data_IF_494551759601
#
_entry.id   IF_494551759601
#
_cell.length_a   1.000
_cell.length_b   1.000
_cell.length_c   1.000
_cell.angle_alpha   90.00
_cell.angle_beta   90.00
_cell.angle_gamma   90.00
#
_symmetry.space_group_name_H-M   'P 1'
#
loop_
_entity.id
_entity.type
_entity.pdbx_description
1 polymer ?
#
# COMPACT_ATOMS: atom_id res chain seq x y z
N UNK A 1 -11.57 67.51 11.35
CA UNK A 1 -11.44 66.13 10.07
C UNK A 1 -10.03 65.58 10.29
N UNK A 2 -9.80 64.79 11.44
CA UNK A 2 -8.59 64.43 11.88
C UNK A 2 -8.78 62.91 10.82
N UNK A 3 -8.43 62.99 9.30
CA UNK A 3 -7.25 62.04 8.86
C UNK A 3 -8.37 60.21 9.13
N UNK A 4 -8.89 59.94 7.99
CA UNK A 4 -9.15 58.31 7.90
C UNK A 4 -8.39 57.78 7.07
N UNK A 5 -7.28 58.55 6.42
CA UNK A 5 -5.91 58.00 6.13
C UNK A 5 -4.94 57.86 6.76
N UNK A 6 -4.69 57.98 8.49
CA UNK A 6 -4.14 56.77 9.29
C UNK A 6 -4.79 56.29 9.84
N UNK A 7 -5.64 55.42 10.05
CA UNK A 7 -6.54 54.17 9.82
C UNK A 7 -6.45 52.93 9.20
N UNK A 8 -6.49 53.53 7.70
CA UNK A 8 -6.26 52.71 7.02
C UNK A 8 -4.60 52.28 6.59
N UNK A 9 -3.47 53.17 7.24
CA UNK A 9 -2.20 52.95 7.26
C UNK A 9 -1.87 51.56 8.11
N UNK A 10 -2.80 51.38 9.24
CA UNK A 10 -2.21 50.66 9.89
C UNK A 10 -2.63 49.08 10.14
N UNK A 11 -4.39 49.14 9.20
CA UNK A 11 -5.01 48.59 8.80
C UNK A 11 -4.07 47.50 8.09
N UNK A 12 -3.56 48.33 6.95
CA UNK A 12 -3.15 47.40 5.22
C UNK A 12 -2.19 46.51 6.07
N UNK A 13 -1.13 46.66 6.95
CA UNK A 13 -0.22 45.37 7.25
C UNK A 13 -0.66 44.47 8.11
N UNK A 14 -1.59 44.77 8.71
CA UNK A 14 -2.28 43.44 9.83
C UNK A 14 -3.00 43.04 9.01
N UNK A 15 -3.64 43.16 8.00
CA UNK A 15 -4.84 42.29 6.67
C UNK A 15 -3.63 41.81 6.17
N UNK A 16 -2.37 42.28 5.59
CA UNK A 16 -1.27 41.36 4.92
C UNK A 16 -0.59 40.22 5.84
N UNK A 17 -0.17 40.80 6.76
CA UNK A 17 0.04 39.77 7.40
C UNK A 17 -1.01 38.36 7.97
N UNK A 18 -2.05 38.74 8.03
CA UNK A 18 -3.08 37.83 8.26
C UNK A 18 -3.36 36.87 7.03
N UNK A 19 -3.01 37.61 5.67
CA UNK A 19 -3.21 36.94 4.16
C UNK A 19 -1.44 35.79 4.50
N UNK A 20 -0.58 36.12 5.05
CA UNK A 20 0.49 35.55 4.53
C UNK A 20 0.57 34.48 5.75
N UNK A 21 -0.35 34.00 6.95
CA UNK A 21 -0.64 33.08 7.68
C UNK A 21 -1.24 31.75 6.58
N UNK A 22 -1.69 32.06 5.68
CA UNK A 22 -3.01 31.27 5.06
C UNK A 22 -1.78 30.01 4.21
N UNK A 23 -0.26 29.82 4.12
CA UNK A 23 0.81 29.51 3.03
C UNK A 23 1.20 28.71 3.96
N UNK A 24 0.40 27.80 5.22
CA UNK A 24 1.26 26.52 5.43
C UNK A 24 0.94 25.60 4.74
N UNK A 25 1.99 25.24 3.80
CA UNK A 25 1.35 23.96 2.88
C UNK A 25 1.38 22.20 3.71
N UNK A 26 0.29 22.71 4.27
CA UNK A 26 0.36 21.30 4.68
C UNK A 26 0.30 20.18 4.35
N UNK A 27 1.37 19.35 4.56
CA UNK A 27 0.78 17.68 4.23
C UNK A 27 -0.26 17.47 4.14
N UNK A 28 -0.25 16.72 2.62
CA UNK A 28 -1.47 16.23 2.36
C UNK A 28 -2.02 14.90 2.80
N UNK A 29 -1.84 14.68 4.41
CA UNK A 29 -1.99 13.68 4.88
C UNK A 29 -3.14 13.33 5.68
N UNK A 30 -3.98 12.31 5.45
CA UNK A 30 -5.28 12.07 6.20
C UNK A 30 -4.82 11.87 7.19
N UNK A 31 -5.99 12.31 8.47
CA UNK A 31 -5.73 11.90 9.82
C UNK A 31 -6.90 10.73 9.79
N UNK A 32 -6.42 9.34 10.21
CA UNK A 32 -6.91 8.45 10.63
C UNK A 32 -6.71 7.46 11.95
N UNK A 33 -8.23 7.13 12.73
CA UNK A 33 -8.13 6.78 13.89
C UNK A 33 -7.18 5.48 14.60
N UNK A 34 -6.31 5.40 14.95
CA UNK A 34 -5.71 3.63 15.72
C UNK A 34 -6.70 3.46 16.98
N UNK A 35 -6.57 2.30 16.40
CA UNK A 35 -7.13 1.14 17.43
C UNK A 35 -6.61 1.22 18.37
N UNK A 36 -6.13 0.66 19.78
CA UNK A 36 -5.82 -0.41 20.73
C UNK A 36 -6.64 -1.56 20.80
N UNK A 37 -5.46 -2.73 20.80
CA UNK A 37 -5.72 -4.26 20.32
C UNK A 37 -4.79 -4.42 21.79
N UNK A 38 -6.00 -4.95 22.68
CA UNK A 38 -5.88 -5.92 23.84
C UNK A 38 -5.20 -7.17 24.15
N UNK A 39 -5.50 -7.88 23.11
CA UNK A 39 -4.89 -8.80 22.54
C UNK A 39 -4.48 -9.21 21.45
N UNK A 40 -3.03 -9.84 21.44
CA UNK A 40 -2.66 -10.71 19.89
C UNK A 40 -3.57 -10.87 18.72
N UNK A 41 -3.21 -10.03 18.12
CA UNK A 41 -3.85 -10.48 16.51
C UNK A 41 -3.87 -11.49 15.95
N UNK A 42 -5.07 -12.32 15.60
CA UNK A 42 -4.31 -13.62 14.33
C UNK A 42 -4.06 -13.36 12.97
N UNK A 43 -3.22 -13.37 12.50
CA UNK A 43 -2.66 -12.25 10.93
C UNK A 43 -2.57 -13.78 10.14
N UNK A 44 -4.28 -13.60 9.85
CA UNK A 44 -4.88 -14.41 9.43
C UNK A 44 -5.94 -13.79 7.39
N UNK A 45 -5.65 -12.44 7.77
CA UNK A 45 -6.51 -11.51 6.44
C UNK A 45 -7.81 -11.81 7.37
N UNK A 46 -8.84 -12.59 8.36
CA UNK A 46 -10.22 -11.89 8.64
C UNK A 46 -10.31 -10.66 8.87
N UNK A 47 -11.47 -10.16 9.04
CA UNK A 47 -12.07 -9.19 9.60
C UNK A 47 -12.40 -9.26 10.97
N UNK A 48 -12.51 -10.54 11.80
CA UNK A 48 -12.86 -10.61 13.10
C UNK A 48 -12.56 -10.15 14.23
N UNK A 49 -10.90 -9.76 14.14
CA UNK A 49 -10.14 -9.40 15.47
C UNK A 49 -10.59 -7.81 15.04
N UNK A 50 -11.04 -7.22 13.69
CA UNK A 50 -11.18 -5.76 13.45
C UNK A 50 -13.04 -5.16 13.77
N UNK A 51 -13.59 -5.85 13.97
CA UNK A 51 -15.07 -5.91 14.42
C UNK A 51 -15.18 -4.45 15.43
N UNK A 52 -14.10 -4.17 16.29
CA UNK A 52 -14.10 -3.09 16.84
C UNK A 52 -13.80 -1.97 17.05
N UNK A 53 -12.43 -2.30 16.14
CA UNK A 53 -11.61 -1.35 16.01
C UNK A 53 -12.03 -0.24 14.48
N UNK A 54 -11.11 1.22 14.55
CA UNK A 54 -11.80 2.31 13.54
C UNK A 54 -11.11 1.97 12.35
N UNK A 55 -12.15 1.83 11.08
CA UNK A 55 -12.25 1.74 9.77
C UNK A 55 -12.14 3.03 8.92
N UNK A 56 -11.24 3.71 7.82
CA UNK A 56 -11.44 4.84 7.46
C UNK A 56 -11.45 4.09 5.73
N UNK A 57 -12.92 4.66 4.96
CA UNK A 57 -12.74 4.19 3.64
C UNK A 57 -12.03 5.12 2.87
N UNK A 58 -11.20 5.60 2.01
CA UNK A 58 -10.79 6.14 0.73
C UNK A 58 -11.16 5.73 -0.46
N UNK A 59 -12.33 7.22 -0.79
CA UNK A 59 -13.24 6.97 -2.31
C UNK A 59 -12.46 6.82 -3.37
N UNK A 60 -11.54 7.53 -3.34
CA UNK A 60 -10.81 7.87 -4.84
C UNK A 60 -10.57 6.62 -5.10
N UNK A 61 -9.44 6.08 -4.05
CA UNK A 61 -8.93 4.23 -3.95
C UNK A 61 -9.44 3.26 -4.18
N UNK A 62 -10.81 3.41 -3.77
CA UNK A 62 -12.19 2.35 -3.43
C UNK A 62 -11.29 1.61 -2.46
N UNK A 63 -10.25 1.68 -1.57
CA UNK A 63 -9.82 1.24 -0.40
C UNK A 63 -10.66 1.27 1.20
N UNK A 64 -10.50 0.34 2.24
CA UNK A 64 -11.05 0.37 3.10
C UNK A 64 -9.30 0.42 3.87
N UNK A 65 -9.16 1.45 5.33
CA UNK A 65 -8.03 0.99 5.80
C UNK A 65 -8.53 1.03 6.97
N UNK A 66 -7.90 0.02 8.24
CA UNK A 66 -8.19 0.07 9.69
C UNK A 66 -6.36 0.14 9.82
N UNK A 67 -6.36 0.72 11.03
CA UNK A 67 -4.66 1.04 12.27
C UNK A 67 -5.56 0.55 13.58
N UNK A 68 -3.88 0.04 13.52
CA UNK A 68 -4.72 -0.91 15.66
C UNK A 68 -3.23 -0.91 15.50
N UNK A 69 -2.79 -0.56 17.34
CA UNK A 69 -1.29 -1.29 18.06
C UNK A 69 -1.20 -1.82 19.34
N UNK A 70 -0.83 -2.71 19.52
CA UNK A 70 -0.33 -3.09 21.27
C UNK A 70 0.92 -2.42 21.36
N UNK A 71 1.49 -2.52 22.41
CA UNK A 71 2.81 -2.58 22.94
C UNK A 71 3.64 -2.72 21.75
N UNK A 72 3.86 -3.84 21.04
CA UNK A 72 4.54 -4.55 20.37
C UNK A 72 4.79 -4.23 18.94
N UNK A 73 3.35 -3.83 18.19
CA UNK A 73 3.11 -3.89 16.97
C UNK A 73 2.25 -3.46 16.32
N UNK A 74 2.43 -2.37 15.13
CA UNK A 74 1.43 -1.86 14.70
C UNK A 74 0.99 -2.85 13.78
N UNK A 75 -0.27 -2.87 13.71
CA UNK A 75 -1.29 -3.92 12.83
C UNK A 75 -1.73 -2.39 11.95
N UNK A 76 -2.46 -3.64 10.05
CA UNK A 76 -2.36 -2.21 9.56
C UNK A 76 -3.79 -3.44 8.30
N UNK A 77 -4.66 -3.13 8.23
CA UNK A 77 -5.51 -3.97 7.01
C UNK A 77 -6.06 -2.83 6.09
N UNK A 78 -5.90 -3.80 5.13
CA UNK A 78 -6.50 -3.35 3.81
C UNK A 78 -7.76 -4.12 3.27
N UNK A 79 -8.84 -3.12 2.57
CA UNK A 79 -9.71 -4.23 2.39
C UNK A 79 -10.07 -3.40 0.71
N UNK A 80 -9.81 -4.30 -0.30
CA UNK A 80 -10.35 -4.18 -1.75
C UNK A 80 -11.41 -5.42 -2.10
N UNK A 81 -12.33 -3.95 -2.79
CA UNK A 81 -13.51 -4.63 -3.73
C UNK A 81 -12.81 -4.89 -5.44
N UNK A 82 -12.28 -4.06 -5.65
CA UNK A 82 -11.77 -3.92 -7.00
C UNK A 82 -10.98 -5.03 -7.08
N UNK A 83 -10.71 -6.29 -8.01
CA UNK A 83 -10.31 -7.25 -8.29
C UNK A 83 -8.67 -6.90 -9.15
N UNK A 84 -9.13 -5.52 -9.76
CA UNK A 84 -7.90 -5.42 -10.74
C UNK A 84 -6.89 -4.66 -9.20
N UNK A 85 -7.67 -4.21 -8.21
CA UNK A 85 -6.26 -3.75 -7.60
C UNK A 85 -5.40 -5.10 -6.75
N UNK A 86 -6.28 -5.90 -6.58
CA UNK A 86 -5.85 -7.56 -5.75
C UNK A 86 -4.65 -8.10 -6.76
N UNK A 87 -4.89 -7.69 -8.27
CA UNK A 87 -4.30 -8.25 -8.77
C UNK A 87 -2.68 -7.85 -9.55
N UNK A 88 -3.10 -6.06 -9.24
CA UNK A 88 -1.87 -5.65 -8.81
C UNK A 88 -1.09 -5.68 -8.03
N UNK A 89 -1.42 -5.84 -6.85
CA UNK A 89 -0.58 -5.56 -5.88
C UNK A 89 -0.31 -7.21 -5.80
N UNK A 90 -0.88 -8.13 -6.38
CA UNK A 90 -0.40 -9.83 -6.48
C UNK A 90 1.04 -9.23 -6.99
N UNK A 91 1.44 -8.99 -8.53
CA UNK A 91 2.27 -8.33 -9.43
C UNK A 91 3.13 -7.59 -8.96
N UNK A 92 3.15 -6.22 -8.71
CA UNK A 92 4.02 -5.15 -7.92
C UNK A 92 4.34 -5.06 -6.72
N UNK A 93 3.34 -5.43 -6.15
CA UNK A 93 3.48 -5.42 -4.64
C UNK A 93 2.84 -4.65 -4.16
N UNK A 94 2.37 -4.40 -2.73
CA UNK A 94 1.56 -3.15 -1.78
C UNK A 94 3.19 -2.62 -0.71
N UNK A 95 3.02 -1.52 -1.09
CA UNK A 95 4.56 -1.08 -0.40
C UNK A 95 4.10 -0.06 1.16
N UNK A 96 4.73 -0.43 2.28
CA UNK A 96 3.89 0.26 3.45
C UNK A 96 4.98 1.23 3.37
N UNK A 97 5.20 2.65 3.59
CA UNK A 97 6.34 3.39 3.62
C UNK A 97 5.76 3.93 5.18
N UNK A 98 6.96 4.03 6.46
CA UNK A 98 6.78 3.97 7.53
C UNK A 98 7.64 4.85 8.30
N UNK A 99 7.03 5.73 9.13
CA UNK A 99 7.74 7.32 9.28
C UNK A 99 7.13 6.76 11.22
N UNK A 100 8.29 6.97 11.85
CA UNK A 100 7.79 7.30 13.53
C UNK A 100 7.60 8.62 14.11
N UNK A 101 8.70 9.22 13.09
CA UNK A 101 8.71 11.15 13.25
C UNK A 101 7.39 11.82 12.82
N UNK A 102 6.37 10.82 12.36
CA UNK A 102 5.43 11.46 11.67
C UNK A 102 5.11 12.23 10.66
N UNK A 103 6.52 12.35 9.78
CA UNK A 103 6.42 13.12 8.59
C UNK A 103 6.37 11.74 6.93
N UNK A 104 5.55 12.74 6.21
CA UNK A 104 5.93 12.16 5.21
C UNK A 104 6.75 12.40 4.05
N UNK A 105 7.59 11.22 3.87
CA UNK A 105 9.01 10.72 3.69
C UNK A 105 9.18 9.37 3.44
N UNK A 106 9.58 8.80 2.02
CA UNK A 106 10.18 7.42 1.40
C UNK A 106 11.32 6.90 2.04
N UNK A 107 11.34 7.44 3.21
CA UNK A 107 13.15 6.68 3.48
C UNK A 107 12.98 5.51 3.92
N UNK A 108 11.98 4.87 4.54
CA UNK A 108 12.05 3.37 4.93
C UNK A 108 10.81 2.96 4.50
N UNK A 109 10.61 1.48 4.37
CA UNK A 109 9.54 0.78 4.13
C UNK A 109 9.68 -0.41 3.87
N UNK A 110 8.73 -0.81 3.42
CA UNK A 110 8.17 -2.48 3.44
C UNK A 110 7.31 -2.99 2.21
N UNK A 111 8.06 -3.60 1.12
CA UNK A 111 7.09 -4.11 -0.14
C UNK A 111 6.56 -5.49 0.03
N UNK A 112 5.25 -5.83 0.15
CA UNK A 112 4.86 -7.17 -0.12
C UNK A 112 4.76 -8.14 -1.13
N UNK A 113 4.80 -8.59 -1.77
CA UNK A 113 4.48 -9.44 -2.97
C UNK A 113 3.43 -10.65 -3.11
N UNK A 114 2.26 -10.71 -3.03
CA UNK A 114 1.46 -11.60 -2.98
C UNK A 114 0.36 -11.23 -3.11
N UNK A 115 -0.58 -12.44 -2.27
CA UNK A 115 -2.04 -12.18 -2.49
C UNK A 115 -2.75 -13.80 -2.76
N UNK A 116 -3.66 -13.80 -2.72
CA UNK A 116 -5.01 -14.56 -3.17
C UNK A 116 -4.98 -15.13 -4.48
N UNK A 117 -5.09 -16.93 -4.72
CA UNK A 117 -4.51 -17.19 -5.82
C UNK A 117 -5.69 -17.01 -6.71
N UNK A 118 -5.66 -16.05 -7.82
CA UNK A 118 -6.04 -15.40 -8.88
C UNK A 118 -6.99 -17.11 -9.78
N UNK A 119 -8.29 -17.18 -9.69
CA UNK A 119 -8.10 -18.32 -10.46
C UNK A 119 -7.96 -18.58 -12.12
N UNK A 120 -6.63 -18.75 -12.51
CA UNK A 120 -5.78 -18.70 -14.16
C UNK A 120 -7.26 -18.83 -14.89
N UNK A 121 -8.45 -19.10 -14.77
CA UNK A 121 -9.47 -19.80 -15.48
C UNK A 121 -10.32 -18.44 -15.48
N UNK A 122 -9.98 -17.13 -15.52
CA UNK A 122 -10.84 -15.79 -16.06
C UNK A 122 -10.88 -15.81 -17.48
N UNK A 123 -11.64 -17.05 -18.28
CA UNK A 123 -11.81 -16.73 -19.75
C UNK A 123 -12.84 -15.27 -19.44
N UNK A 124 -12.47 -14.64 -20.23
CA UNK A 124 -12.75 -13.37 -20.75
C UNK A 124 -14.39 -13.80 -20.83
N UNK A 125 -15.13 -13.79 -20.28
CA UNK A 125 -16.57 -13.89 -20.71
C UNK A 125 -17.15 -12.63 -20.94
N UNK A 126 -16.32 -11.22 -21.44
CA UNK A 126 -16.70 -10.34 -22.06
C UNK A 126 -17.43 -10.08 -23.18
N UNK A 127 -18.48 -9.41 -23.20
CA UNK A 127 -18.90 -9.18 -24.62
C UNK A 127 -18.38 -8.92 -25.73
N UNK A 128 -18.39 -9.24 -27.05
CA UNK A 128 -17.48 -8.87 -28.19
C UNK A 128 -17.40 -7.24 -28.48
N UNK A 129 -16.07 -6.57 -28.42
CA UNK A 129 -16.24 -4.91 -28.33
C UNK A 129 -15.50 -4.51 -27.07
N UNK A 130 -14.99 -5.48 -26.22
CA UNK A 130 -14.98 -4.81 -25.44
C UNK A 130 -12.81 -4.24 -24.93
N UNK A 131 -12.09 -3.85 -24.83
CA UNK A 131 -10.57 -3.52 -24.95
C UNK A 131 -10.09 -4.53 -24.21
N UNK A 132 -8.92 -5.43 -24.93
CA UNK A 132 -7.99 -6.23 -24.21
C UNK A 132 -7.03 -6.36 -23.04
N UNK A 133 -7.81 -7.31 -22.39
CA UNK A 133 -7.57 -7.07 -20.94
C UNK A 133 -6.11 -8.18 -21.09
N UNK A 134 -4.97 -7.31 -21.41
CA UNK A 134 -3.69 -7.67 -21.58
C UNK A 134 -3.11 -8.57 -20.24
N UNK A 135 -3.88 -9.17 -18.84
CA UNK A 135 -3.49 -9.80 -17.75
C UNK A 135 -4.35 -10.78 -17.88
N UNK A 136 -5.93 -10.65 -18.32
CA UNK A 136 -7.21 -11.96 -17.92
C UNK A 136 -6.35 -13.13 -18.89
N UNK A 137 -5.38 -13.27 -19.50
CA UNK A 137 -4.64 -14.76 -19.62
C UNK A 137 -3.23 -15.19 -19.01
N UNK A 138 -3.12 -14.37 -17.78
CA UNK A 138 -2.13 -14.91 -17.25
C UNK A 138 -2.08 -16.00 -16.69
N UNK A 139 -1.60 -16.70 -16.14
CA UNK A 139 -1.77 -18.07 -15.61
C UNK A 139 -0.78 -17.39 -14.68
N UNK A 140 -1.85 -17.29 -13.14
CA UNK A 140 -1.12 -16.49 -11.87
C UNK A 140 -1.26 -17.59 -10.77
N UNK A 141 -1.58 -19.22 -10.84
CA UNK A 141 -1.08 -20.07 -9.98
C UNK A 141 1.09 -20.09 -9.95
N UNK A 142 1.60 -19.10 -10.49
CA UNK A 142 2.87 -18.99 -10.09
C UNK A 142 2.87 -18.23 -8.81
N UNK A 143 3.01 -18.97 -7.95
CA UNK A 143 3.32 -18.28 -6.70
C UNK A 143 4.45 -17.62 -6.49
N UNK A 144 4.26 -15.92 -6.41
CA UNK A 144 5.59 -15.47 -6.72
C UNK A 144 6.69 -16.05 -5.91
N UNK A 145 7.88 -15.62 -6.51
CA UNK A 145 8.97 -16.53 -5.54
C UNK A 145 9.15 -15.75 -4.20
N UNK A 146 8.59 -17.17 -3.38
CA UNK A 146 8.66 -16.43 -1.96
C UNK A 146 7.45 -15.27 -1.92
N UNK A 147 6.64 -15.56 -1.13
CA UNK A 147 5.39 -14.10 -0.57
C UNK A 147 6.87 -13.25 0.22
N UNK A 148 7.76 -12.81 -0.66
CA UNK A 148 8.68 -11.68 0.25
C UNK A 148 8.55 -10.86 0.63
N UNK A 149 9.01 -10.32 1.46
CA UNK A 149 9.25 -8.98 2.38
C UNK A 149 9.56 -8.36 1.59
N UNK A 150 10.30 -7.30 1.37
CA UNK A 150 11.20 -6.48 0.67
C UNK A 150 11.35 -5.49 1.47
N UNK A 151 12.32 -4.95 2.94
CA UNK A 151 12.69 -3.90 2.80
C UNK A 151 13.02 -3.31 1.79
N UNK A 152 13.12 -1.79 1.94
CA UNK A 152 13.45 -0.53 0.81
C UNK A 152 14.16 0.30 1.87
N UNK A 153 15.24 0.19 2.13
CA UNK A 153 15.73 1.67 2.72
C UNK A 153 16.74 2.85 1.69
N UNK A 154 15.75 3.83 1.77
CA UNK A 154 16.19 4.22 0.09
C UNK A 154 16.91 5.08 0.47
N UNK A 155 17.16 5.58 1.90
CA UNK A 155 18.30 6.29 2.43
C UNK A 155 19.66 5.79 2.28
N UNK A 156 19.77 5.14 2.33
CA UNK A 156 21.26 3.33 2.06
C UNK A 156 21.10 3.03 0.14
N UNK A 157 20.11 3.49 -0.17
CA UNK A 157 19.95 2.69 -1.48
C UNK A 157 20.24 1.22 -1.38
N UNK A 158 19.62 0.70 -0.33
CA UNK A 158 19.41 -0.91 -0.21
C UNK A 158 18.13 -1.28 -0.39
N UNK A 159 17.84 -2.53 -0.84
CA UNK A 159 16.48 -3.72 -0.60
C UNK A 159 17.24 -4.87 -0.20
N UNK A 160 16.13 -5.40 1.06
CA UNK A 160 16.32 -6.14 1.72
C UNK A 160 15.14 -7.60 1.02
N UNK A 161 15.74 -8.35 0.83
CA UNK A 161 14.27 -9.35 0.81
C UNK A 161 14.83 -10.34 2.14
N UNK A 162 13.32 -10.38 2.82
CA UNK A 162 13.44 -11.16 4.05
C UNK A 162 11.73 -11.98 4.10
N UNK A 163 12.59 -13.29 5.03
CA UNK A 163 11.66 -14.56 4.87
C UNK A 163 11.12 -14.21 5.98
N UNK A 164 9.47 -13.75 6.34
CA UNK A 164 9.03 -13.54 7.37
C UNK A 164 8.30 -14.29 7.67
N UNK A 165 8.31 -15.92 7.91
CA UNK A 165 7.40 -16.75 8.29
C UNK A 165 8.05 -16.61 10.25
N UNK A 166 7.61 -15.49 10.72
CA UNK A 166 8.36 -16.13 12.07
C UNK A 166 7.97 -14.90 13.36
N UNK A 167 7.88 -15.21 14.54
CA UNK A 167 7.10 -14.18 15.40
C UNK A 167 7.86 -12.67 15.42
N UNK A 168 9.04 -12.43 15.09
CA UNK A 168 9.94 -11.40 15.16
C UNK A 168 10.32 -10.38 14.22
N UNK A 169 9.28 -10.55 12.98
CA UNK A 169 9.21 -10.02 11.86
C UNK A 169 8.08 -9.32 11.34
N UNK A 170 7.77 -8.49 9.88
CA UNK A 170 6.88 -8.28 9.38
C UNK A 170 5.75 -9.45 9.21
N UNK A 171 4.47 -9.44 9.31
CA UNK A 171 3.33 -10.94 8.95
C UNK A 171 2.37 -10.49 7.84
N UNK A 172 2.06 -11.10 6.90
CA UNK A 172 0.88 -11.07 6.41
C UNK A 172 -0.20 -11.67 6.53
N UNK A 173 -1.56 -11.34 6.56
CA UNK A 173 -2.44 -12.64 6.95
C UNK A 173 -2.97 -12.23 5.26
N UNK A 174 -3.79 -12.98 4.65
CA UNK A 174 -4.63 -12.59 3.21
C UNK A 174 -5.80 -13.40 3.05
N UNK A 175 -7.04 -12.94 3.16
CA UNK A 175 -8.53 -13.52 3.31
C UNK A 175 -9.39 -13.01 1.55
N UNK A 176 -9.28 -14.14 0.84
CA UNK A 176 -10.69 -13.74 -0.10
C UNK A 176 -11.98 -14.41 0.47
N UNK A 177 -12.76 -13.15 0.58
CA UNK A 177 -14.23 -13.58 0.89
C UNK A 177 -14.87 -12.83 0.12
N UNK A 178 -16.21 -13.32 -0.57
CA UNK A 178 -17.12 -12.71 -1.80
C UNK A 178 -16.73 -11.51 -2.55
N UNK A 179 -15.40 -11.34 -3.69
CA UNK A 179 -15.15 -10.43 -4.33
C UNK A 179 -14.43 -9.15 -3.20
N UNK A 180 -14.08 -9.64 -2.13
CA UNK A 180 -13.40 -8.51 -1.52
C UNK A 180 -11.73 -9.06 -0.79
N UNK A 181 -11.18 -8.48 -1.10
CA UNK A 181 -9.59 -8.54 -0.92
C UNK A 181 -8.70 -8.27 0.22
N UNK A 182 -8.45 -9.03 0.95
CA UNK A 182 -8.02 -8.30 2.41
C UNK A 182 -6.62 -8.52 2.50
N UNK A 183 -5.90 -7.39 3.07
CA UNK A 183 -4.47 -7.82 3.55
C UNK A 183 -4.61 -7.35 4.96
N UNK A 184 -3.59 -8.08 6.06
CA UNK A 184 -3.49 -7.56 7.29
C UNK A 184 -2.11 -8.12 7.67
N UNK A 185 -1.64 -7.01 7.99
CA UNK A 185 -0.37 -6.72 8.55
C UNK A 185 0.15 -6.52 9.78
N UNK A 186 0.88 -7.08 10.15
CA UNK A 186 1.67 -6.73 11.73
C UNK A 186 3.41 -6.48 11.22
N UNK A 187 3.14 -5.07 11.97
CA UNK A 187 4.62 -4.40 11.78
C UNK A 187 5.34 -4.44 12.61
N UNK A 188 6.33 -5.16 13.58
CA UNK A 188 6.71 -4.77 14.70
C UNK A 188 7.24 -3.48 15.12
N UNK A 189 7.23 -2.84 16.14
CA UNK A 189 8.09 -1.66 16.68
C UNK A 189 9.26 -2.31 17.13
N UNK A 190 10.73 -1.44 16.95
CA UNK A 190 11.65 -2.24 17.34
C UNK A 190 12.13 -1.02 18.48
N UNK A 191 12.86 -1.14 19.48
CA UNK A 191 12.98 -0.69 20.53
C UNK A 191 14.75 -0.33 20.50
N UNK A 192 15.37 -1.80 19.59
CA UNK A 192 17.01 -2.13 19.83
C UNK A 192 17.66 -1.90 18.49
N UNK A 193 18.32 -1.16 17.95
CA UNK A 193 19.60 -1.43 16.81
C UNK A 193 19.76 -2.21 15.95
N UNK A 194 18.30 -2.58 15.65
CA UNK A 194 17.79 -3.94 14.75
C UNK A 194 17.85 -3.20 13.14
N UNK A 195 19.15 -3.16 12.41
CA UNK A 195 19.24 -1.90 11.33
C UNK A 195 17.67 -2.63 10.08
N UNK A 196 17.64 -3.67 10.48
CA UNK A 196 16.41 -4.28 9.39
C UNK A 196 15.14 -3.58 9.50
N UNK A 197 14.96 -3.44 10.61
CA UNK A 197 13.38 -2.64 10.72
C UNK A 197 13.39 -1.66 11.31
N UNK A 198 13.10 -0.63 10.89
CA UNK A 198 13.15 0.72 11.26
C UNK A 198 11.98 1.70 12.08
N UNK A 199 11.13 0.96 12.62
CA UNK A 199 9.65 1.58 12.76
C UNK A 199 10.23 1.62 14.81
N UNK A 200 10.62 2.61 14.81
CA UNK A 200 10.62 3.40 15.97
C UNK A 200 9.85 3.67 16.61
N UNK A 201 8.56 3.83 17.08
CA UNK A 201 7.72 3.90 17.62
C UNK A 201 6.96 3.72 19.21
N UNK A 202 6.15 4.50 19.95
CA UNK A 202 6.20 3.72 21.45
C UNK A 202 4.30 4.37 21.07
N UNK A 203 3.94 3.37 21.88
CA UNK A 203 1.67 4.13 22.44
C UNK A 203 1.90 5.29 22.60
N UNK A 204 1.32 5.95 21.42
CA UNK A 204 1.10 7.56 22.03
C UNK A 204 1.85 8.11 21.08
N UNK A 205 2.67 7.97 20.50
CA UNK A 205 3.69 8.23 19.25
C UNK A 205 3.06 9.21 18.00
N UNK A 206 3.18 10.00 17.33
CA UNK A 206 2.53 10.50 16.31
C UNK A 206 3.04 10.06 14.79
N UNK A 207 2.80 8.95 14.08
CA UNK A 207 3.17 8.61 13.13
C UNK A 207 2.74 8.83 11.81
N UNK A 208 3.58 8.77 10.54
CA UNK A 208 2.76 8.89 9.24
C UNK A 208 3.10 7.36 8.01
N UNK A 209 2.36 6.57 7.46
CA UNK A 209 2.25 5.93 6.69
C UNK A 209 2.01 6.09 5.45
N UNK A 210 2.63 5.97 4.46
CA UNK A 210 2.36 5.74 2.90
C UNK A 210 2.44 4.36 2.21
N UNK A 211 1.11 3.91 1.52
CA UNK A 211 0.25 3.24 1.00
C UNK A 211 0.33 3.15 -0.81
N UNK A 212 1.01 2.15 -0.93
CA UNK A 212 1.50 2.51 -2.63
C UNK A 212 1.24 1.19 -3.15
N UNK A 213 0.41 1.03 -4.61
CA UNK A 213 -0.36 0.15 -5.18
C UNK A 213 -0.10 0.53 -6.55
N UNK A 214 -0.79 -1.19 -7.25
CA UNK A 214 -1.07 -0.28 -8.86
C UNK A 214 0.22 -0.09 -9.71
N UNK A 215 0.96 0.59 -9.28
CA UNK A 215 2.06 0.70 -10.50
C UNK A 215 2.70 -0.51 -10.73
N UNK A 216 3.31 -0.67 -11.87
CA UNK A 216 4.14 -1.17 -12.71
C UNK A 216 5.94 -1.31 -11.87
N UNK A 217 6.63 -2.28 -11.41
CA UNK A 217 7.91 -2.18 -11.09
C UNK A 217 8.67 -2.88 -12.27
N UNK A 218 10.12 -2.81 -12.14
CA UNK A 218 10.88 -3.58 -13.34
C UNK A 218 10.53 -5.07 -13.15
N UNK A 219 9.88 -5.34 -12.27
CA UNK A 219 10.49 -6.95 -11.62
C UNK A 219 8.44 -7.64 -12.18
N UNK A 220 7.75 -7.01 -12.15
CA UNK A 220 6.29 -7.28 -12.52
C UNK A 220 6.33 -7.06 -14.08
N UNK A 221 7.46 -5.60 -14.65
CA UNK A 221 7.54 -5.52 -15.99
C UNK A 221 8.00 -7.11 -16.50
N UNK A 222 9.18 -7.48 -16.02
CA UNK A 222 10.12 -8.66 -16.43
C UNK A 222 9.42 -9.77 -16.10
N UNK A 223 8.29 -9.90 -15.42
CA UNK A 223 7.27 -11.52 -14.87
C UNK A 223 6.28 -11.35 -16.33
N UNK A 224 5.81 -10.61 -16.51
CA UNK A 224 4.69 -9.77 -17.68
C UNK A 224 5.59 -10.44 -18.77
N UNK A 225 6.88 -9.71 -19.37
CA UNK A 225 7.65 -10.12 -20.73
C UNK A 225 7.96 -11.49 -20.31
N UNK A 226 7.98 -12.03 -19.81
CA UNK A 226 8.43 -13.27 -20.02
C UNK A 226 7.37 -14.50 -20.14
N UNK A 227 5.96 -13.94 -19.46
CA UNK A 227 4.86 -14.40 -19.90
C UNK A 227 4.29 -14.04 -20.97
N UNK A 228 4.32 -12.98 -21.55
CA UNK A 228 3.48 -12.31 -22.76
C UNK A 228 4.20 -13.03 -23.93
N UNK A 229 5.67 -13.85 -23.59
CA UNK A 229 6.47 -14.71 -24.80
C UNK A 229 5.76 -16.20 -24.98
N UNK A 230 4.51 -16.19 -26.01
CA UNK A 230 4.21 -17.49 -25.79
C UNK A 230 5.18 -18.20 -26.75
N UNK A 231 5.52 -19.21 -26.45
CA UNK A 231 6.20 -20.04 -27.86
C UNK A 231 5.73 -19.94 -29.46
N UNK A 232 6.10 -20.00 -30.60
CA UNK A 232 6.02 -20.13 -31.71
C UNK A 232 4.42 -20.83 -31.60
N UNK A 233 3.54 -20.48 -31.58
CA UNK A 233 2.61 -21.63 -32.15
C UNK A 233 2.82 -21.95 -33.83
N UNK A 234 3.13 -22.52 -34.31
CA UNK A 234 3.09 -23.92 -34.96
C UNK A 234 3.52 -23.54 -36.66
N UNK A 235 4.64 -24.30 -36.72
CA UNK A 235 5.40 -24.94 -38.23
C UNK A 235 5.92 -25.53 -38.02
N UNK A 236 5.81 -27.13 -38.29
CA UNK A 236 4.55 -27.36 -39.46
C UNK A 236 5.39 -27.01 -40.69
N UNK A 237 6.55 -28.21 -40.85
CA UNK A 237 7.88 -28.31 -41.31
C UNK A 237 6.77 -26.90 -43.18
N UNK A 238 8.34 -26.14 -43.56
CA UNK A 238 8.77 -26.15 -44.49
C UNK A 238 10.88 -25.92 -44.72
N UNK A 239 11.29 -26.63 -45.96
CA UNK A 239 12.59 -26.29 -46.46
C UNK A 239 13.44 -25.25 -46.78
N UNK A 240 14.29 -25.61 -46.60
CA UNK A 240 15.24 -24.23 -46.86
C UNK A 240 15.00 -23.86 -48.91
N UNK A 241 15.18 -22.59 -48.54
CA UNK A 241 14.84 -21.36 -49.77
C UNK A 241 15.80 -20.29 -49.89
N UNK A 242 16.80 -19.74 -50.13
CA UNK A 242 17.66 -18.22 -50.28
C UNK A 242 16.79 -17.42 -51.27
N UNK A 243 16.95 -15.93 -50.89
CA UNK A 243 16.52 -15.31 -51.45
C UNK A 243 16.06 -13.42 -50.90
N UNK A 244 17.43 -12.98 -50.92
CA UNK A 244 17.73 -11.96 -50.28
C UNK A 244 16.08 -11.05 -50.73
N UNK A 245 15.87 -9.92 -49.87
CA UNK A 245 15.04 -8.74 -50.06
C UNK A 245 14.63 -7.82 -49.39
N UNK A 246 14.41 -6.44 -49.97
CA UNK A 246 14.77 -5.42 -48.07
C UNK A 246 13.84 -4.46 -47.89
N UNK A 247 13.73 -4.53 -46.38
CA UNK A 247 12.98 -3.04 -45.64
C UNK A 247 12.05 -2.87 -44.85
N UNK A 248 11.32 -1.93 -44.62
CA UNK A 248 9.91 -2.13 -44.77
C UNK A 248 9.11 -2.44 -44.16
N UNK A 249 8.80 -2.61 -42.56
CA UNK A 249 7.64 -3.85 -42.02
C UNK A 249 7.59 -3.65 -40.36
N UNK A 250 7.95 -2.38 -39.80
CA UNK A 250 7.22 -2.08 -38.79
C UNK A 250 6.05 -2.71 -38.55
N UNK A 251 5.98 -4.02 -37.94
CA UNK A 251 4.90 -4.24 -37.44
C UNK A 251 4.03 -3.66 -36.43
N UNK A 252 3.69 -2.40 -36.65
CA UNK A 252 2.38 -2.01 -35.79
C UNK A 252 1.30 -2.70 -35.73
N UNK A 253 1.00 -3.69 -34.93
CA UNK A 253 -0.27 -4.00 -34.44
C UNK A 253 -1.18 -2.89 -33.71
N UNK A 254 -2.34 -2.98 -33.96
CA UNK A 254 -3.29 -1.91 -33.21
C UNK A 254 -2.69 -1.60 -32.01
N UNK A 255 -1.72 -0.95 -31.45
CA UNK A 255 -1.78 -0.34 -30.08
C UNK A 255 -2.24 0.63 -29.92
N UNK A 256 -3.82 0.14 -29.32
CA UNK A 256 -4.51 0.69 -28.25
C UNK A 256 -3.87 1.39 -27.26
N UNK A 257 -4.03 2.42 -27.05
CA UNK A 257 -3.69 3.10 -25.45
C UNK A 257 -3.62 2.18 -24.69
N UNK A 258 -2.63 1.26 -23.99
CA UNK A 258 -2.81 0.35 -22.89
C UNK A 258 -2.89 1.23 -21.95
N UNK A 259 -4.07 1.33 -21.93
CA UNK A 259 -4.00 2.22 -19.90
C UNK A 259 -4.12 1.19 -19.03
N UNK A 260 -2.46 1.40 -18.52
CA UNK A 260 -2.19 0.67 -16.94
C UNK A 260 -2.89 1.37 -16.01
N UNK A 261 -3.53 0.79 -15.14
CA UNK A 261 -3.66 1.68 -14.05
C UNK A 261 -2.77 2.26 -13.70
N UNK A 262 -3.17 3.99 -12.96
CA UNK A 262 -2.19 4.65 -12.69
C UNK A 262 -1.80 4.00 -11.19
N UNK A 263 -0.44 4.23 -10.76
CA UNK A 263 -0.02 4.12 -9.28
C UNK A 263 -1.33 5.09 -8.48
N UNK A 264 -1.68 4.08 -7.58
CA UNK A 264 -2.32 4.51 -6.04
C UNK A 264 -0.97 4.91 -5.02
N UNK A 265 -1.33 6.10 -4.24
CA UNK A 265 -1.06 6.41 -3.17
C UNK A 265 -1.70 7.11 -2.47
N UNK A 266 -1.74 6.83 -0.82
CA UNK A 266 -2.43 6.83 -0.07
C UNK A 266 -1.19 7.46 1.27
N UNK A 267 -1.72 8.82 1.85
CA UNK A 267 -0.87 9.12 3.08
C UNK A 267 -1.86 9.27 4.33
N UNK A 268 -1.37 8.91 5.42
CA UNK A 268 -2.58 8.83 6.60
C UNK A 268 -1.20 9.10 8.02
N UNK A 269 -1.90 10.05 8.47
CA UNK A 269 -1.15 10.22 9.73
C UNK A 269 -2.19 10.07 10.80
N UNK A 270 -1.08 9.24 12.44
CA UNK A 270 -2.07 8.48 13.36
C UNK A 270 -1.15 9.05 14.61
N UNK A 271 -2.05 8.92 15.43
CA UNK A 271 -1.85 8.89 16.83
C UNK A 271 -1.63 7.40 17.43
N UNK A 272 -0.55 6.48 17.69
CA UNK A 272 -0.95 5.49 18.25
C UNK A 272 -1.34 5.20 19.28
N UNK A 273 -2.24 4.33 19.21
CA UNK A 273 -3.18 4.39 20.59
C UNK A 273 -2.49 3.66 21.67
N UNK A 274 -3.05 3.84 23.16
CA UNK A 274 -2.51 3.52 24.45
C UNK A 274 -3.59 2.60 25.07
N UNK A 275 -3.04 1.82 25.90
CA UNK A 275 -3.79 0.84 26.59
C UNK A 275 -4.75 2.04 27.71
N UNK A 276 -6.00 1.66 27.55
CA UNK A 276 -6.75 2.24 28.47
C UNK A 276 -6.33 2.02 29.93
N UNK A 277 -6.22 2.54 31.21
CA UNK A 277 -6.18 2.62 32.52
C UNK A 277 -7.05 2.23 32.79
N UNK A 278 -7.51 0.96 33.04
CA UNK A 278 -8.18 0.59 34.06
C UNK A 278 -8.68 1.11 35.35
N UNK A 279 -9.41 2.27 35.76
CA UNK A 279 -9.75 2.66 37.17
C UNK A 279 -10.70 1.84 37.49
N UNK A 280 -10.20 0.92 38.44
CA UNK A 280 -11.04 0.04 39.14
C UNK A 280 -10.58 -0.70 40.20
N UNK A 281 -9.44 0.13 40.68
CA UNK A 281 -8.46 -0.79 42.38
C UNK A 281 -8.36 0.75 43.06
N UNK A 282 -9.18 1.42 43.31
CA UNK A 282 -8.90 2.71 44.16
C UNK A 282 -10.01 2.62 45.09
N UNK A 283 -11.55 1.59 45.33
CA UNK A 283 -12.37 2.07 46.07
C UNK A 283 -12.94 1.13 47.43
N UNK A 284 -11.94 -0.17 47.13
CA UNK A 284 -12.23 -0.64 48.35
C UNK A 284 -11.02 -0.85 49.58
N UNK A 285 -10.08 0.49 49.99
CA UNK A 285 -9.52 0.29 51.28
C UNK A 285 -9.69 1.26 52.01
N UNK A 286 -11.02 2.02 52.26
CA UNK A 286 -11.40 3.00 53.12
C UNK A 286 -12.16 2.66 54.35
N UNK A 287 -12.35 1.46 53.99
CA UNK A 287 -13.39 0.23 55.09
C UNK A 287 -12.38 -0.89 55.79
N UNK A 288 -11.36 -0.87 56.65
CA UNK A 288 -11.11 -1.88 57.85
C UNK A 288 -10.42 -0.92 58.91
#
# INVERSE_FOLDING_TARGET
>A
MRSAKSILRFIYPVVLVALMVQFTAGCKSQEVECGWCSNKMLIDGQRTDWENLPFSYFEDEDVVLGLSNDNDNLYIFFSFRNKQWARMIHLSGLTLWLNGEGKKNKDWGIRFRGGPEMPGNMRDDRPEGTPFDPMAGMDYKAEPPGAAFVILDEYNDRELTVDTAGADGPAVGIAPANDIFTYEFRIPFTSDGNDIFKLIAEPGSKICIGSQWGGMNQDAMKEMGGKIGGPPRGSGGMPGGGGGMPGGGRMGGPGGDRQMPEEQEIWVQTVLATAAVSTEAADQNSEN
#
